data_IF_654357151097
#
_entry.id   IF_654357151097
#
_cell.length_a   1.000
_cell.length_b   1.000
_cell.length_c   1.000
_cell.angle_alpha   90.00
_cell.angle_beta   90.00
_cell.angle_gamma   90.00
#
_symmetry.space_group_name_H-M   'P 1'
#
loop_
_entity.id
_entity.type
_entity.pdbx_description
1 polymer ?
#
# COMPACT_ATOMS: atom_id res chain seq x y z
N UNK A 1 -23.51 -8.93 -68.97
CA UNK A 1 -23.32 -8.57 -67.78
C UNK A 1 -23.66 -7.26 -67.10
N UNK A 2 -24.90 -7.69 -65.71
CA UNK A 2 -26.40 -6.68 -66.22
C UNK A 2 -26.06 -5.80 -65.47
N UNK A 3 -26.51 -4.66 -65.60
CA UNK A 3 -26.55 -3.19 -65.23
C UNK A 3 -26.36 -3.22 -63.31
N UNK A 4 -27.26 -4.36 -62.97
CA UNK A 4 -27.58 -4.72 -61.46
C UNK A 4 -26.32 -5.15 -61.12
N UNK A 5 -25.14 -5.40 -61.20
CA UNK A 5 -24.67 -6.46 -60.42
C UNK A 5 -23.24 -5.31 -60.04
N UNK A 6 -23.52 -4.33 -61.48
CA UNK A 6 -22.50 -3.14 -60.84
C UNK A 6 -22.97 -2.16 -59.30
N UNK A 7 -24.53 -1.83 -59.31
CA UNK A 7 -24.92 -0.57 -58.56
C UNK A 7 -25.17 -1.69 -57.36
N UNK A 8 -24.50 -2.54 -56.73
CA UNK A 8 -24.61 -3.63 -55.90
C UNK A 8 -23.16 -3.31 -55.16
N UNK A 9 -21.89 -3.12 -56.33
CA UNK A 9 -20.56 -3.08 -55.83
C UNK A 9 -20.42 -1.87 -55.39
N UNK A 10 -21.04 -0.40 -55.89
CA UNK A 10 -21.06 0.29 -55.16
C UNK A 10 -21.73 0.97 -54.69
N UNK A 11 -22.97 0.28 -53.76
CA UNK A 11 -23.49 0.33 -52.54
C UNK A 11 -22.37 0.34 -51.97
N UNK A 12 -21.67 -1.06 -51.64
CA UNK A 12 -20.86 -1.48 -50.52
C UNK A 12 -19.82 -0.77 -50.20
N UNK A 13 -18.97 -0.31 -51.86
CA UNK A 13 -18.17 0.57 -51.42
C UNK A 13 -18.29 1.98 -50.57
N UNK A 14 -19.58 2.18 -50.75
CA UNK A 14 -19.96 3.94 -49.85
C UNK A 14 -20.52 3.70 -48.75
N UNK A 15 -20.48 2.33 -48.15
CA UNK A 15 -20.78 2.20 -46.56
C UNK A 15 -18.91 2.24 -45.75
N UNK A 16 -18.38 1.85 -46.50
CA UNK A 16 -16.93 2.06 -45.65
C UNK A 16 -16.15 3.10 -45.55
N UNK A 17 -16.83 4.56 -46.22
CA UNK A 17 -15.84 5.90 -45.86
C UNK A 17 -16.34 6.71 -44.71
N UNK A 18 -17.80 6.44 -44.40
CA UNK A 18 -17.76 7.20 -42.87
C UNK A 18 -17.38 6.63 -41.21
N UNK A 19 -15.84 6.56 -41.46
CA UNK A 19 -15.45 6.21 -40.60
C UNK A 19 -15.20 7.80 -40.10
N UNK A 20 -16.17 8.28 -38.80
CA UNK A 20 -15.91 9.44 -38.37
C UNK A 20 -14.33 9.11 -37.67
N UNK A 21 -13.37 9.97 -37.54
CA UNK A 21 -11.72 10.00 -37.19
C UNK A 21 -12.51 10.14 -35.79
N UNK A 22 -12.46 8.94 -34.82
CA UNK A 22 -12.89 8.74 -33.39
C UNK A 22 -11.51 9.23 -32.95
N UNK A 23 -11.52 10.81 -32.76
CA UNK A 23 -10.40 11.38 -32.00
C UNK A 23 -10.53 11.02 -30.62
N UNK A 24 -9.72 9.93 -30.43
CA UNK A 24 -9.74 8.83 -28.89
C UNK A 24 -8.41 10.16 -28.49
N UNK A 25 -9.22 11.16 -27.48
CA UNK A 25 -8.61 12.06 -26.37
C UNK A 25 -7.47 11.36 -25.57
N UNK A 26 -6.26 10.68 -25.99
CA UNK A 26 -5.52 10.18 -25.24
C UNK A 26 -4.85 11.36 -23.83
N UNK A 27 -4.84 11.01 -22.86
CA UNK A 27 -4.98 11.88 -21.73
C UNK A 27 -3.54 11.51 -21.17
N UNK A 28 -2.16 12.14 -21.27
CA UNK A 28 -1.23 11.91 -19.95
C UNK A 28 -1.33 12.64 -19.18
N UNK A 29 -0.50 12.20 -17.91
CA UNK A 29 -0.84 13.46 -16.39
C UNK A 29 0.55 12.51 -15.80
N UNK A 30 1.48 13.71 -15.75
CA UNK A 30 2.52 13.42 -14.53
C UNK A 30 1.92 13.97 -13.13
N UNK A 31 2.17 12.61 -12.33
CA UNK A 31 2.28 13.33 -10.82
C UNK A 31 2.65 12.56 -9.82
N UNK A 32 2.81 13.31 -8.57
CA UNK A 32 4.11 12.44 -7.92
C UNK A 32 3.69 12.58 -6.42
N UNK A 33 4.36 12.58 -5.27
CA UNK A 33 4.35 13.27 -4.25
C UNK A 33 6.25 12.97 -3.69
N UNK A 34 6.94 14.40 -3.54
CA UNK A 34 8.21 14.35 -2.42
C UNK A 34 7.70 14.83 -1.15
N UNK A 35 8.29 13.93 0.02
CA UNK A 35 8.27 14.02 1.09
C UNK A 35 9.90 14.30 1.47
N UNK A 36 10.37 14.87 2.38
CA UNK A 36 11.38 14.56 3.00
C UNK A 36 11.51 15.24 4.39
N UNK A 37 11.96 14.74 5.03
CA UNK A 37 12.09 15.79 6.64
C UNK A 37 13.03 15.08 7.06
N UNK A 38 13.76 15.46 8.00
CA UNK A 38 14.56 15.87 9.22
C UNK A 38 14.03 14.75 10.25
N UNK A 39 14.91 13.31 10.77
CA UNK A 39 13.92 12.83 11.88
C UNK A 39 15.44 12.55 12.59
N UNK A 40 15.16 12.13 13.86
CA UNK A 40 15.65 12.22 15.21
C UNK A 40 15.16 10.22 15.32
N UNK A 41 15.91 9.18 15.59
CA UNK A 41 15.54 7.69 16.03
C UNK A 41 16.52 7.68 17.48
N UNK A 42 16.40 7.53 18.40
CA UNK A 42 16.88 7.72 19.31
C UNK A 42 17.43 6.16 19.52
N UNK A 43 17.59 4.88 18.88
CA UNK A 43 17.93 3.94 18.87
C UNK A 43 18.27 3.18 17.79
N UNK A 44 18.91 2.85 17.10
CA UNK A 44 19.21 1.95 15.95
C UNK A 44 20.22 0.97 15.74
N UNK A 45 19.99 -0.30 16.32
CA UNK A 45 21.33 -0.86 16.78
C UNK A 45 22.56 -0.35 17.98
N UNK A 46 21.12 0.15 18.81
CA UNK A 46 22.29 1.03 20.20
C UNK A 46 22.39 2.50 20.05
N UNK A 47 22.43 3.21 18.44
CA UNK A 47 23.55 4.40 18.60
C UNK A 47 21.67 4.94 18.23
N UNK A 48 21.92 6.30 18.44
CA UNK A 48 20.57 7.60 18.05
C UNK A 48 21.15 8.13 16.93
N UNK A 49 20.63 8.14 16.02
CA UNK A 49 21.27 8.89 14.44
C UNK A 49 19.88 9.75 14.40
N UNK A 50 20.27 10.66 13.42
CA UNK A 50 19.94 12.02 12.74
C UNK A 50 19.99 11.80 11.45
N UNK A 51 19.25 12.16 10.66
CA UNK A 51 18.89 11.98 9.06
C UNK A 51 18.11 12.92 8.41
N UNK A 52 17.94 12.86 6.90
CA UNK A 52 16.90 13.47 6.28
C UNK A 52 16.64 12.46 5.88
N UNK A 53 14.95 12.24 5.11
CA UNK A 53 15.14 10.88 4.74
C UNK A 53 13.39 10.96 4.65
N UNK A 54 12.55 10.26 3.65
CA UNK A 54 11.16 10.75 3.76
C UNK A 54 10.64 9.03 4.45
N UNK A 55 10.03 9.45 5.21
CA UNK A 55 9.01 8.40 6.47
C UNK A 55 7.74 9.44 6.68
N UNK A 56 7.19 10.04 6.29
CA UNK A 56 6.02 10.67 6.10
C UNK A 56 4.93 10.06 5.02
N UNK A 57 5.17 10.42 3.73
CA UNK A 57 4.31 9.99 2.83
C UNK A 57 5.97 9.57 2.11
N UNK A 58 5.39 8.25 1.35
CA UNK A 58 6.46 7.23 0.09
C UNK A 58 6.59 8.67 -0.83
N UNK A 59 7.60 8.86 -1.41
CA UNK A 59 7.82 10.21 -2.20
C UNK A 59 7.93 8.89 -3.52
N UNK A 60 7.26 9.28 -5.00
CA UNK A 60 7.51 8.99 -5.80
C UNK A 60 6.92 10.49 -7.37
N UNK A 61 7.02 9.58 -8.41
CA UNK A 61 6.79 10.24 -9.54
C UNK A 61 6.16 9.39 -10.39
N UNK A 62 5.26 9.53 -11.28
CA UNK A 62 4.33 8.43 -12.21
C UNK A 62 3.59 9.26 -13.20
N UNK A 63 3.44 8.55 -14.32
CA UNK A 63 2.91 9.22 -15.78
C UNK A 63 1.78 7.63 -15.47
N UNK A 64 0.40 8.28 -15.84
CA UNK A 64 -0.87 7.78 -15.95
C UNK A 64 -1.70 8.23 -17.10
N UNK A 65 -2.33 7.85 -17.95
CA UNK A 65 -2.94 7.86 -19.28
C UNK A 65 -3.95 7.10 -19.59
N UNK A 66 -5.11 7.29 -20.34
CA UNK A 66 -6.37 6.95 -20.46
C UNK A 66 -6.68 7.86 -21.82
N UNK A 67 -6.72 6.25 -22.86
CA UNK A 67 -7.58 6.41 -23.93
C UNK A 67 -8.89 5.91 -24.37
N UNK A 68 -9.98 6.42 -24.73
CA UNK A 68 -11.38 6.15 -24.89
C UNK A 68 -11.49 5.52 -26.27
N UNK A 69 -11.83 4.17 -26.13
CA UNK A 69 -12.24 3.35 -27.14
C UNK A 69 -13.48 3.10 -27.46
N UNK A 70 -14.03 3.92 -27.46
CA UNK A 70 -15.43 3.96 -27.53
C UNK A 70 -16.43 3.01 -26.47
N UNK A 71 -17.91 3.62 -26.61
CA UNK A 71 -18.65 2.09 -25.99
C UNK A 71 -18.58 2.27 -24.28
N UNK A 72 -18.11 2.88 -23.83
CA UNK A 72 -17.53 3.48 -22.48
C UNK A 72 -16.40 2.82 -21.67
N UNK A 73 -15.82 1.72 -23.13
CA UNK A 73 -14.43 1.38 -22.36
C UNK A 73 -13.37 2.28 -22.58
N UNK A 74 -12.41 2.34 -21.74
CA UNK A 74 -11.51 2.84 -22.03
C UNK A 74 -10.17 1.59 -21.53
N UNK A 75 -9.00 2.14 -22.30
CA UNK A 75 -7.84 1.61 -22.44
C UNK A 75 -6.72 2.59 -21.33
N UNK A 76 -6.20 1.64 -19.85
CA UNK A 76 -5.56 2.76 -18.80
C UNK A 76 -4.09 2.22 -18.64
N UNK A 77 -3.24 3.03 -18.28
CA UNK A 77 -2.08 2.64 -18.00
C UNK A 77 -1.29 3.25 -17.10
N UNK A 78 -0.47 2.81 -16.03
CA UNK A 78 0.16 3.92 -15.37
C UNK A 78 1.79 3.37 -15.12
N UNK A 79 2.39 4.39 -14.58
CA UNK A 79 3.55 3.79 -14.59
C UNK A 79 4.31 4.50 -13.08
N UNK A 80 4.86 4.23 -11.91
CA UNK A 80 5.18 5.23 -11.02
C UNK A 80 6.74 4.09 -10.70
N UNK A 81 7.23 5.43 -10.39
CA UNK A 81 8.52 5.32 -9.64
C UNK A 81 8.77 5.98 -8.46
N UNK A 82 9.65 5.17 -7.57
CA UNK A 82 10.02 5.44 -6.16
C UNK A 82 11.30 6.74 -6.24
N UNK A 83 11.15 7.48 -5.32
CA UNK A 83 12.07 8.13 -5.61
C UNK A 83 12.87 8.90 -3.46
N UNK A 84 14.00 8.55 -3.91
CA UNK A 84 14.85 8.60 -2.32
C UNK A 84 15.26 10.41 -2.77
N UNK A 85 14.39 11.56 -1.78
CA UNK A 85 14.65 12.60 -2.05
C UNK A 85 15.98 13.49 -1.58
N UNK A 86 16.46 12.63 -0.61
CA UNK A 86 17.82 12.85 0.75
C UNK A 86 19.19 12.80 -0.48
N UNK A 87 19.18 11.30 -1.63
CA UNK A 87 20.44 10.64 -2.38
C UNK A 87 20.14 11.05 -3.81
N UNK A 88 18.69 11.18 -3.92
CA UNK A 88 18.38 11.66 -5.73
C UNK A 88 18.19 9.91 -6.72
N UNK A 89 18.23 9.24 -5.63
CA UNK A 89 18.07 7.98 -6.39
C UNK A 89 16.58 7.44 -6.55
N UNK A 90 16.48 7.08 -7.73
CA UNK A 90 15.04 6.42 -7.98
C UNK A 90 15.32 4.87 -8.05
N UNK A 91 14.28 4.33 -7.42
CA UNK A 91 14.38 2.65 -7.62
C UNK A 91 13.14 2.19 -8.52
N UNK A 92 13.10 1.03 -8.30
CA UNK A 92 12.17 0.14 -9.37
C UNK A 92 10.94 0.71 -9.27
N UNK A 93 10.63 0.61 -10.12
CA UNK A 93 8.72 0.56 -10.38
C UNK A 93 8.03 0.14 -9.27
N UNK A 94 7.68 1.60 -9.07
CA UNK A 94 6.07 0.71 -7.97
C UNK A 94 5.25 0.42 -7.96
N UNK A 95 4.61 0.53 -9.54
CA UNK A 95 3.09 0.44 -10.15
C UNK A 95 3.98 0.16 -11.65
N UNK A 96 3.46 -0.62 -12.72
CA UNK A 96 3.59 -0.71 -13.94
C UNK A 96 2.44 -1.75 -14.95
N UNK A 97 1.59 -1.44 -14.79
CA UNK A 97 0.28 -1.73 -15.17
C UNK A 97 -0.07 -0.82 -16.61
N UNK A 98 -1.41 -1.88 -17.31
CA UNK A 98 -1.99 -1.64 -18.33
C UNK A 98 -3.48 -2.30 -18.03
N UNK A 99 -4.35 -1.90 -18.16
CA UNK A 99 -5.69 -1.86 -18.10
C UNK A 99 -7.09 -1.62 -19.26
N UNK A 100 -8.17 -2.43 -18.70
CA UNK A 100 -9.08 -2.20 -19.66
C UNK A 100 -9.95 -1.70 -18.56
N UNK A 101 -10.78 -0.52 -18.15
CA UNK A 101 -11.76 -0.19 -17.59
C UNK A 101 -13.40 0.54 -18.34
N UNK A 102 -14.32 -0.14 -17.41
CA UNK A 102 -15.70 0.56 -17.99
C UNK A 102 -16.53 1.01 -16.71
N UNK A 103 -17.25 1.72 -16.97
CA UNK A 103 -18.51 2.11 -15.82
C UNK A 103 -19.64 0.89 -15.43
N UNK A 104 -19.41 -0.03 -16.76
CA UNK A 104 -20.63 -0.65 -16.52
C UNK A 104 -19.65 -2.21 -16.07
N UNK A 105 -18.66 -2.93 -16.31
CA UNK A 105 -17.81 -3.79 -16.46
C UNK A 105 -16.88 -4.08 -15.42
N UNK A 106 -16.49 -2.80 -14.60
CA UNK A 106 -15.62 -2.48 -13.78
C UNK A 106 -13.86 -2.45 -14.46
N UNK A 107 -13.13 -2.33 -13.92
CA UNK A 107 -11.58 -2.33 -14.35
C UNK A 107 -10.79 -4.10 -14.49
N UNK A 108 -9.77 -4.57 -15.40
CA UNK A 108 -9.12 -5.30 -15.47
C UNK A 108 -7.75 -4.62 -15.43
N UNK A 109 -6.72 -4.77 -14.78
CA UNK A 109 -5.43 -4.51 -14.65
C UNK A 109 -4.10 -5.86 -14.24
N UNK A 110 -3.57 -5.68 -15.51
CA UNK A 110 -2.09 -6.41 -15.55
C UNK A 110 -0.94 -6.20 -15.45
N UNK A 111 0.03 -6.49 -14.68
CA UNK A 111 1.60 -6.05 -14.34
C UNK A 111 1.64 -6.02 -12.48
N UNK A 112 2.39 -4.73 -12.23
CA UNK A 112 3.37 -5.17 -10.85
C UNK A 112 2.02 -3.69 -10.64
N UNK A 113 1.76 -4.19 -9.50
CA UNK A 113 0.62 -3.31 -8.72
C UNK A 113 0.37 -3.27 -7.25
N UNK A 114 -0.10 -2.89 -7.06
CA UNK A 114 -0.85 -2.93 -5.24
C UNK A 114 -1.38 -4.07 -5.48
N UNK A 115 -1.05 -4.82 -3.72
CA UNK A 115 -2.10 -6.03 -3.09
C UNK A 115 -3.16 -5.48 -3.03
N UNK A 116 -4.37 -6.62 -2.66
CA UNK A 116 -5.60 -6.00 -1.72
C UNK A 116 -5.45 -5.91 -0.41
N UNK A 117 -4.32 -5.97 0.21
CA UNK A 117 -4.00 -5.63 1.52
C UNK A 117 -3.94 -4.04 1.78
N UNK A 118 -3.64 -3.79 0.42
CA UNK A 118 -3.37 -1.91 0.03
C UNK A 118 -4.96 -1.02 0.75
N UNK A 119 -5.81 -1.64 0.04
CA UNK A 119 -7.39 -1.37 0.72
C UNK A 119 -7.45 -0.70 1.82
N UNK A 120 -7.14 -1.67 3.07
CA UNK A 120 -7.06 -1.34 4.63
C UNK A 120 -6.31 -0.18 4.58
N UNK A 121 -5.48 0.42 3.92
CA UNK A 121 -4.58 1.52 4.14
C UNK A 121 -5.72 2.80 4.59
N UNK A 122 -6.71 2.54 3.35
CA UNK A 122 -7.55 3.64 3.49
C UNK A 122 -8.82 3.98 5.00
N UNK A 123 -8.40 2.82 5.95
CA UNK A 123 -9.03 3.10 7.25
C UNK A 123 -8.52 2.71 8.39
N UNK A 124 -6.73 2.69 7.70
CA UNK A 124 -5.46 2.83 8.55
C UNK A 124 -5.24 4.33 9.39
N UNK A 125 -5.48 3.60 11.70
CA UNK A 125 -5.60 5.43 12.10
C UNK A 125 -4.12 6.38 11.45
N UNK A 126 -2.91 6.01 11.07
CA UNK A 126 -1.93 7.11 10.73
C UNK A 126 -2.25 7.37 9.21
N UNK A 127 -3.05 6.68 8.73
CA UNK A 127 -3.43 6.92 7.12
C UNK A 127 -2.84 7.46 5.76
N UNK A 128 -1.54 6.99 5.40
CA UNK A 128 -0.76 7.56 4.61
C UNK A 128 0.29 8.62 5.42
N UNK A 129 0.29 9.24 6.43
CA UNK A 129 0.54 10.37 7.20
C UNK A 129 1.76 9.57 8.09
N UNK A 130 2.05 8.77 8.27
CA UNK A 130 3.16 8.07 8.69
C UNK A 130 4.02 6.59 8.38
N UNK A 131 4.45 6.38 7.40
CA UNK A 131 5.20 5.22 6.84
C UNK A 131 5.74 4.24 8.15
N UNK A 132 6.47 4.69 9.29
CA UNK A 132 6.91 4.44 10.44
C UNK A 132 5.58 3.81 11.18
N UNK A 133 4.08 4.46 11.59
CA UNK A 133 3.65 3.73 12.26
C UNK A 133 2.12 3.20 11.44
N UNK A 134 2.27 2.65 10.17
CA UNK A 134 1.36 1.97 10.01
C UNK A 134 0.77 0.87 10.75
N UNK A 135 -0.05 0.25 10.37
CA UNK A 135 -0.82 -0.88 11.14
C UNK A 135 0.03 -2.05 10.54
N UNK A 136 0.74 -2.65 12.06
CA UNK A 136 1.65 -3.87 11.88
C UNK A 136 3.01 -3.66 10.55
N UNK A 137 3.12 -2.41 10.41
CA UNK A 137 4.40 -2.21 9.21
C UNK A 137 4.89 -3.37 8.70
N UNK A 138 5.75 -4.09 9.51
CA UNK A 138 6.39 -5.17 9.45
C UNK A 138 6.11 -6.52 9.42
N UNK A 139 5.01 -7.06 9.81
CA UNK A 139 4.16 -8.01 9.42
C UNK A 139 3.26 -8.21 8.30
N UNK A 140 2.60 -7.29 7.97
CA UNK A 140 1.31 -7.58 7.48
C UNK A 140 2.55 -6.51 5.89
N UNK A 141 3.34 -6.23 6.34
CA UNK A 141 3.99 -5.43 4.86
C UNK A 141 5.31 -6.33 4.65
N UNK A 142 5.90 -7.37 5.61
CA UNK A 142 7.04 -7.99 4.96
C UNK A 142 7.46 -8.39 3.49
N UNK A 143 6.07 -9.09 3.21
CA UNK A 143 5.86 -9.32 1.74
C UNK A 143 6.14 -8.03 0.37
N UNK A 144 6.30 -6.84 1.15
CA UNK A 144 5.56 -5.48 0.42
C UNK A 144 4.42 -5.46 -0.09
N UNK A 145 3.76 -3.89 -0.52
CA UNK A 145 2.60 -3.42 -1.08
C UNK A 145 2.78 -3.61 -2.33
N UNK A 146 3.95 -4.04 -3.10
CA UNK A 146 3.38 -4.13 -4.89
C UNK A 146 3.80 -6.07 -5.23
N UNK A 147 2.83 -6.42 -5.87
CA UNK A 147 3.10 -8.06 -6.27
C UNK A 147 3.44 -7.76 -8.25
N UNK A 148 4.13 -8.67 -8.17
CA UNK A 148 4.64 -8.75 -9.89
C UNK A 148 3.66 -9.86 -10.08
N UNK A 149 3.41 -10.03 -11.92
CA UNK A 149 3.23 -10.71 -12.66
C UNK A 149 1.55 -10.94 -12.23
N UNK A 150 0.78 -10.25 -12.12
CA UNK A 150 -0.48 -10.09 -11.36
C UNK A 150 -1.61 -9.78 -12.75
N UNK A 151 -2.83 -10.00 -12.23
CA UNK A 151 -3.91 -9.84 -12.94
C UNK A 151 -4.93 -9.13 -11.82
N UNK A 152 -5.63 -8.25 -12.10
CA UNK A 152 -6.94 -7.80 -10.47
C UNK A 152 -7.77 -7.14 -11.40
N UNK A 153 -8.96 -7.70 -11.12
CA UNK A 153 -10.26 -7.37 -11.34
C UNK A 153 -10.89 -6.30 -10.30
N UNK A 154 -11.47 -5.05 -10.86
CA UNK A 154 -12.30 -4.18 -9.65
C UNK A 154 -13.37 -4.29 -10.15
N UNK A 155 -14.59 -4.60 -9.35
CA UNK A 155 -15.77 -4.04 -9.71
C UNK A 155 -16.32 -2.74 -9.71
N UNK A 156 -17.62 -2.83 -10.74
CA UNK A 156 -17.77 -1.49 -10.73
C UNK A 156 -18.24 -1.07 -8.76
N UNK A 157 -19.18 0.60 -8.60
CA UNK A 157 -19.74 0.61 -7.38
C UNK A 157 -20.81 0.51 -7.40
N UNK A 158 -21.27 -1.01 -6.62
CA UNK A 158 -22.74 -1.14 -6.36
C UNK A 158 -23.49 -0.57 -4.97
N UNK A 159 -24.55 0.36 -5.12
CA UNK A 159 -24.81 0.79 -3.56
C UNK A 159 -23.50 1.56 -3.15
N UNK A 160 -22.49 2.02 -3.34
CA UNK A 160 -21.12 2.64 -2.15
C UNK A 160 -20.32 0.86 -2.43
N UNK A 161 -20.45 -0.26 -1.94
CA UNK A 161 -19.70 -0.98 -2.59
C UNK A 161 -18.90 -1.36 -3.39
N UNK A 162 -17.22 -1.88 -3.77
CA UNK A 162 -16.60 -1.97 -4.57
C UNK A 162 -15.68 -3.09 -4.30
N UNK A 163 -15.83 -4.67 -4.82
CA UNK A 163 -14.75 -5.40 -4.40
C UNK A 163 -13.89 -5.53 -5.35
N UNK A 164 -12.44 -6.39 -5.06
CA UNK A 164 -11.31 -6.42 -6.41
C UNK A 164 -11.08 -8.00 -5.85
N UNK A 165 -10.68 -8.64 -6.84
CA UNK A 165 -9.69 -10.27 -6.77
C UNK A 165 -8.59 -9.83 -7.69
N UNK A 166 -7.75 -10.66 -7.05
CA UNK A 166 -6.33 -10.60 -7.63
C UNK A 166 -5.96 -11.71 -7.74
N UNK A 167 -5.16 -12.61 -9.00
CA UNK A 167 -4.28 -13.56 -9.40
C UNK A 167 -2.83 -12.98 -9.76
N UNK A 168 -2.02 -14.10 -8.71
CA UNK A 168 -0.35 -13.73 -8.62
C UNK A 168 0.20 -14.74 -9.40
N UNK A 169 0.82 -14.78 -10.75
CA UNK A 169 1.16 -15.35 -11.07
C UNK A 169 2.56 -15.67 -10.56
N UNK A 170 3.19 -17.29 -10.37
CA UNK A 170 4.38 -17.63 -9.74
C UNK A 170 5.60 -16.73 -10.93
N UNK A 171 6.22 -16.32 -10.72
CA UNK A 171 7.84 -16.43 -11.45
C UNK A 171 9.08 -17.42 -11.26
N UNK A 172 9.67 -17.83 -12.26
CA UNK A 172 10.39 -18.76 -12.16
C UNK A 172 11.82 -17.86 -12.01
N UNK A 173 12.43 -17.49 -11.01
CA UNK A 173 13.62 -17.28 -11.11
C UNK A 173 14.15 -16.60 -9.70
N UNK A 174 15.23 -16.03 -9.57
CA UNK A 174 15.69 -15.84 -8.41
C UNK A 174 15.33 -14.71 -8.00
N UNK A 175 14.33 -13.81 -8.23
CA UNK A 175 13.99 -12.51 -7.52
C UNK A 175 13.52 -12.62 -6.18
N UNK A 176 14.01 -12.09 -5.18
CA UNK A 176 14.34 -12.14 -3.84
C UNK A 176 12.77 -11.89 -2.89
N UNK A 177 12.11 -11.22 -3.75
CA UNK A 177 10.62 -10.86 -3.46
C UNK A 177 9.26 -10.87 -4.13
N UNK A 178 8.63 -12.20 -3.54
CA UNK A 178 7.52 -12.26 -3.70
C UNK A 178 7.34 -13.85 -5.25
N UNK A 179 8.35 -14.21 -5.37
CA UNK A 179 8.75 -15.42 -6.21
C UNK A 179 7.25 -16.33 -6.45
N UNK A 180 6.23 -16.92 -5.65
CA UNK A 180 5.29 -17.31 -5.64
C UNK A 180 4.12 -16.76 -6.00
N UNK A 181 3.16 -18.10 -6.34
CA UNK A 181 1.84 -17.51 -6.47
C UNK A 181 1.09 -16.94 -5.69
N UNK A 182 -0.17 -16.30 -6.27
CA UNK A 182 -0.98 -15.62 -4.76
C UNK A 182 -2.18 -15.55 -5.54
N UNK A 183 -3.09 -15.36 -4.22
CA UNK A 183 -4.29 -15.18 -4.46
C UNK A 183 -4.83 -13.63 -3.80
N UNK A 184 -5.29 -12.83 -3.83
CA UNK A 184 -5.98 -11.60 -3.01
C UNK A 184 -7.28 -11.28 -3.55
N UNK A 185 -8.36 -11.04 -2.04
CA UNK A 185 -9.40 -10.24 -2.52
C UNK A 185 -9.75 -9.08 -1.44
N UNK A 186 -10.61 -7.86 -1.84
CA UNK A 186 -10.98 -6.83 -1.12
C UNK A 186 -12.48 -6.55 -1.17
N UNK A 187 -13.00 -6.05 -0.49
CA UNK A 187 -14.29 -5.38 -0.51
C UNK A 187 -14.16 -4.17 0.62
N UNK A 188 -14.94 -2.95 -0.28
CA UNK A 188 -15.10 -1.81 0.51
C UNK A 188 -16.69 -1.09 0.04
N UNK A 189 -16.72 -0.91 1.61
CA UNK A 189 -18.33 -0.14 1.51
C UNK A 189 -17.78 1.42 1.78
N UNK A 190 -17.86 1.89 1.21
CA UNK A 190 -18.54 3.88 1.50
C UNK A 190 -19.88 4.21 1.30
N UNK A 191 -20.41 5.12 2.37
CA UNK A 191 -21.60 5.62 2.31
C UNK A 191 -21.25 6.66 3.26
N UNK A 192 -21.73 7.91 3.01
CA UNK A 192 -21.77 9.02 3.57
C UNK A 192 -20.63 9.28 4.52
N UNK A 193 -20.79 8.92 5.89
CA UNK A 193 -19.75 9.37 6.83
C UNK A 193 -18.81 8.39 7.15
N UNK A 194 -19.48 6.80 6.66
CA UNK A 194 -19.00 5.53 7.01
C UNK A 194 -17.72 4.97 5.94
N UNK A 195 -16.95 4.08 6.12
CA UNK A 195 -16.05 3.31 5.17
C UNK A 195 -15.68 1.89 6.08
N UNK A 196 -15.81 0.97 5.46
CA UNK A 196 -15.88 -0.38 5.89
C UNK A 196 -14.69 -1.30 4.51
N UNK A 197 -13.70 -1.54 5.26
CA UNK A 197 -13.08 -2.19 4.69
C UNK A 197 -12.34 -3.74 5.07
N UNK A 198 -12.91 -4.64 4.02
CA UNK A 198 -12.56 -5.90 4.58
C UNK A 198 -11.10 -6.46 3.58
N UNK A 199 -9.98 -7.16 3.82
CA UNK A 199 -9.19 -7.64 3.14
C UNK A 199 -8.26 -8.89 2.88
N UNK A 200 -7.96 -9.85 2.39
CA UNK A 200 -7.65 -11.04 2.52
C UNK A 200 -6.20 -11.21 1.27
N UNK A 201 -5.11 -11.48 2.01
CA UNK A 201 -4.10 -11.87 0.46
C UNK A 201 -3.56 -13.40 1.23
N UNK A 202 -3.13 -14.09 -0.15
CA UNK A 202 -2.25 -15.42 0.32
C UNK A 202 -1.08 -15.16 -1.40
N UNK A 203 0.17 -15.55 -0.32
CA UNK A 203 1.09 -15.59 -1.49
C UNK A 203 1.97 -16.60 -0.64
N UNK A 204 2.55 -17.21 -1.74
CA UNK A 204 3.49 -18.38 -2.04
C UNK A 204 5.44 -18.06 -1.39
N UNK A 205 6.01 -18.68 -0.93
CA UNK A 205 7.24 -17.74 -1.15
C UNK A 205 7.66 -16.75 -0.95
N UNK A 206 7.46 -16.24 0.14
CA UNK A 206 8.01 -14.78 1.21
C UNK A 206 8.91 -14.83 1.87
N UNK A 207 10.49 -13.74 1.32
CA UNK A 207 11.63 -13.75 2.32
C UNK A 207 11.14 -13.28 3.38
N UNK A 208 11.66 -13.51 4.21
CA UNK A 208 11.63 -12.82 5.56
C UNK A 208 12.73 -12.60 6.50
N UNK A 209 12.70 -10.92 7.18
CA UNK A 209 14.26 -11.48 8.24
C UNK A 209 13.72 -10.97 9.13
N UNK A 210 13.19 -11.74 10.26
CA UNK A 210 12.88 -11.77 11.59
C UNK A 210 13.59 -11.33 12.70
N UNK A 211 14.64 -10.84 12.91
CA UNK A 211 15.21 -10.17 13.63
C UNK A 211 15.49 -8.84 13.13
N UNK A 212 15.45 -8.47 11.89
CA UNK A 212 15.73 -7.08 11.28
C UNK A 212 14.09 -6.71 11.30
N UNK A 213 13.24 -7.21 10.73
CA UNK A 213 11.80 -6.91 10.14
C UNK A 213 10.94 -6.66 11.49
N UNK A 214 11.25 -7.35 12.24
CA UNK A 214 10.20 -7.44 13.64
C UNK A 214 10.65 -7.42 15.01
N UNK A 215 12.04 -7.57 14.93
CA UNK A 215 12.93 -7.27 16.31
C UNK A 215 12.88 -8.80 16.84
N UNK A 216 12.67 -9.95 16.51
CA UNK A 216 12.74 -11.41 16.97
C UNK A 216 13.88 -12.06 16.81
N UNK A 217 14.61 -12.93 17.30
CA UNK A 217 15.59 -13.57 17.14
C UNK A 217 15.09 -14.80 16.34
N UNK A 218 14.35 -15.08 17.35
CA UNK A 218 13.51 -16.76 17.50
C UNK A 218 12.60 -16.67 16.67
N UNK A 219 11.69 -17.52 15.72
CA UNK A 219 10.84 -17.77 14.81
C UNK A 219 10.52 -19.14 14.42
N UNK A 220 9.83 -19.90 14.65
CA UNK A 220 9.45 -21.39 13.87
C UNK A 220 10.04 -21.97 14.87
N UNK A 221 10.31 -21.36 15.92
CA UNK A 221 11.78 -22.39 16.99
C UNK A 221 13.02 -22.53 16.33
N UNK A 222 13.15 -21.30 15.37
CA UNK A 222 14.76 -21.54 15.28
C UNK A 222 15.25 -20.32 15.29
N UNK A 223 16.96 -19.88 15.30
CA UNK A 223 17.33 -18.79 16.00
C UNK A 223 17.55 -18.35 14.64
N UNK A 224 17.08 -16.55 14.52
CA UNK A 224 17.71 -16.13 13.13
C UNK A 224 18.38 -14.69 13.86
N UNK A 225 19.81 -14.64 13.28
CA UNK A 225 20.95 -13.86 13.26
C UNK A 225 20.37 -12.00 12.42
N UNK A 226 20.57 -11.11 12.82
CA UNK A 226 20.25 -9.78 12.54
C UNK A 226 20.36 -10.10 10.98
N UNK A 227 21.18 -10.30 9.77
CA UNK A 227 21.39 -10.28 8.69
C UNK A 227 20.70 -12.40 8.30
N UNK A 228 20.09 -13.21 8.54
CA UNK A 228 19.67 -14.22 8.21
C UNK A 228 18.22 -14.10 7.83
N UNK A 229 18.01 -14.48 6.56
CA UNK A 229 16.20 -14.54 6.17
C UNK A 229 15.90 -15.91 6.03
N UNK A 230 14.40 -15.99 6.23
CA UNK A 230 13.98 -17.38 5.81
C UNK A 230 12.56 -17.14 4.58
N UNK A 231 12.60 -18.00 3.94
CA UNK A 231 11.37 -18.27 2.90
C UNK A 231 10.36 -18.55 3.63
N UNK A 232 9.03 -18.13 3.92
CA UNK A 232 8.06 -18.27 4.03
C UNK A 232 7.22 -18.99 2.99
N UNK A 233 7.28 -19.88 2.90
CA UNK A 233 6.56 -20.85 2.46
C UNK A 233 4.65 -20.76 2.43
N UNK A 234 3.91 -20.33 2.97
CA UNK A 234 2.85 -19.97 2.95
C UNK A 234 2.93 -18.11 4.23
N UNK A 235 2.14 -17.33 3.07
CA UNK A 235 2.03 -16.12 4.03
C UNK A 235 0.90 -15.53 3.86
N UNK A 236 -0.21 -15.66 4.66
CA UNK A 236 -1.58 -14.92 4.85
C UNK A 236 -2.39 -14.00 5.65
N UNK A 237 -2.67 -12.89 4.99
CA UNK A 237 -3.19 -11.99 5.63
C UNK A 237 -4.59 -11.65 5.47
N UNK A 238 -5.59 -11.46 6.76
CA UNK A 238 -6.95 -11.19 6.99
C UNK A 238 -7.42 -9.50 7.56
N UNK A 239 -7.62 -8.94 6.87
CA UNK A 239 -7.77 -7.73 7.73
C UNK A 239 -9.89 -6.93 7.53
N UNK A 240 -10.03 -6.44 8.51
CA UNK A 240 -10.82 -5.75 8.17
C UNK A 240 -11.07 -4.28 9.37
N UNK A 241 -10.83 -3.16 8.58
CA UNK A 241 -11.29 -1.87 9.45
C UNK A 241 -12.20 -0.96 9.30
N UNK A 242 -12.75 -0.20 9.61
CA UNK A 242 -13.45 1.36 9.45
C UNK A 242 -12.74 2.74 10.14
N UNK A 243 -14.08 3.63 9.35
CA UNK A 243 -14.21 4.68 10.16
C UNK A 243 -15.20 5.38 10.09
N UNK A 244 -15.13 6.34 11.08
CA UNK A 244 -16.56 7.01 11.14
C UNK A 244 -16.21 8.84 10.96
N UNK A 245 -16.89 9.24 10.66
CA UNK A 245 -16.48 11.03 10.51
C UNK A 245 -17.57 11.51 11.11
N UNK A 246 -17.21 12.07 12.41
CA UNK A 246 -17.90 13.08 12.99
C UNK A 246 -17.47 14.08 13.25
N UNK A 247 -18.18 14.93 12.43
CA UNK A 247 -17.98 16.35 12.35
C UNK A 247 -16.27 16.79 11.70
N UNK A 248 -16.03 17.26 12.60
CA UNK A 248 -14.10 17.69 12.03
C UNK A 248 -13.49 16.61 12.28
N UNK A 249 -14.10 15.67 13.07
CA UNK A 249 -13.06 14.14 13.36
C UNK A 249 -13.63 13.05 13.17
N UNK A 250 -12.31 12.34 12.54
CA UNK A 250 -12.31 10.67 12.39
C UNK A 250 -11.75 9.59 12.87
N UNK A 251 -12.88 9.03 13.74
CA UNK A 251 -12.47 7.77 14.52
C UNK A 251 -12.30 6.68 13.53
N UNK A 252 -11.20 5.81 13.74
CA UNK A 252 -10.46 4.91 12.81
C UNK A 252 -10.18 3.55 13.59
N UNK A 253 -10.42 2.28 13.13
CA UNK A 253 -10.32 1.22 14.06
C UNK A 253 -9.68 0.43 12.73
N UNK A 254 -9.15 -0.75 13.00
CA UNK A 254 -8.29 -1.46 12.21
C UNK A 254 -7.99 -2.93 13.18
N UNK A 255 -7.98 -4.39 12.62
CA UNK A 255 -7.88 -5.43 12.75
C UNK A 255 -7.25 -6.63 12.11
N UNK A 256 -5.84 -6.99 11.94
CA UNK A 256 -5.19 -8.02 11.24
C UNK A 256 -4.86 -9.03 11.75
N UNK A 257 -4.68 -10.20 11.22
CA UNK A 257 -4.04 -11.70 11.42
C UNK A 257 -3.76 -12.02 10.26
N UNK A 258 -2.00 -12.12 10.63
CA UNK A 258 -1.03 -12.66 9.61
C UNK A 258 -0.35 -13.79 10.11
N UNK A 259 -1.00 -15.16 9.20
CA UNK A 259 -0.29 -16.16 9.33
C UNK A 259 0.88 -16.30 8.45
N UNK A 260 2.35 -17.18 9.10
CA UNK A 260 3.18 -17.14 8.20
C UNK A 260 3.77 -18.99 8.92
N UNK A 261 3.87 -19.39 7.67
CA UNK A 261 4.17 -21.11 7.91
C UNK A 261 5.35 -20.93 7.16
N UNK A 262 6.67 -21.77 7.52
CA UNK A 262 7.67 -21.94 7.21
C UNK A 262 8.31 -23.43 7.71
N UNK A 263 8.55 -24.47 6.78
CA UNK A 263 8.93 -25.98 7.08
C UNK A 263 7.54 -26.16 7.86
N UNK A 264 8.13 -26.98 8.80
CA UNK A 264 7.64 -27.68 9.80
C UNK A 264 6.67 -26.63 10.82
N UNK A 265 6.97 -25.25 10.86
CA UNK A 265 6.86 -24.64 11.88
C UNK A 265 5.25 -23.76 11.27
N UNK A 266 4.83 -22.74 11.91
CA UNK A 266 3.47 -21.70 11.70
C UNK A 266 3.08 -20.52 12.90
N UNK A 267 3.32 -19.80 12.44
CA UNK A 267 3.42 -18.19 13.78
C UNK A 267 2.01 -17.32 13.10
N UNK A 268 1.57 -16.80 14.28
CA UNK A 268 0.44 -16.44 13.81
C UNK A 268 0.74 -14.87 14.71
N UNK A 269 0.64 -13.61 14.03
CA UNK A 269 0.72 -12.23 14.57
C UNK A 269 -0.93 -11.78 14.22
N UNK A 270 -1.50 -11.19 15.26
CA UNK A 270 -2.93 -10.68 15.57
C UNK A 270 -2.17 -9.00 15.76
N UNK A 271 -3.27 -8.13 15.00
CA UNK A 271 -2.76 -6.39 15.12
C UNK A 271 -4.36 -5.77 15.37
N UNK A 272 -4.35 -5.00 16.18
CA UNK A 272 -5.39 -3.89 16.40
C UNK A 272 -4.60 -2.67 16.89
N UNK A 273 -5.43 -1.95 15.77
CA UNK A 273 -5.41 -0.28 15.65
C UNK A 273 -6.41 0.25 15.48
N UNK A 274 -6.28 1.52 16.34
CA UNK A 274 -7.27 2.87 17.28
C UNK A 274 -6.56 3.72 16.70
N UNK A 275 -7.33 4.87 16.60
CA UNK A 275 -6.84 6.05 15.73
C UNK A 275 -7.65 7.13 15.91
N UNK A 276 -7.77 8.21 16.26
CA UNK A 276 -8.54 9.61 15.91
C UNK A 276 -7.72 10.58 14.55
N UNK A 277 -8.18 11.42 14.07
CA UNK A 277 -7.39 12.37 13.42
C UNK A 277 -8.44 13.32 12.82
N UNK A 278 -8.52 14.53 12.28
CA UNK A 278 -8.73 15.26 11.66
C UNK A 278 -9.21 15.06 10.17
N UNK A 279 -10.89 15.17 10.03
CA UNK A 279 -11.31 15.02 8.71
C UNK A 279 -10.73 16.31 7.56
N UNK A 280 -10.55 15.39 7.04
CA UNK A 280 -9.48 16.48 5.91
C UNK A 280 -10.54 17.70 4.97
N UNK A 281 -10.14 18.84 6.02
CA UNK A 281 -10.98 20.14 4.99
C UNK A 281 -10.49 21.20 4.44
N UNK A 282 -9.76 21.43 3.21
CA UNK A 282 -9.39 22.34 2.90
C UNK A 282 -7.13 22.21 3.06
N UNK A 283 -7.07 24.01 3.51
CA UNK A 283 -6.08 24.57 4.60
C UNK A 283 -6.02 24.53 5.72
N UNK A 284 -5.26 24.00 6.33
CA UNK A 284 -4.97 24.31 7.84
C UNK A 284 -4.38 22.96 9.02
N UNK A 285 -4.63 23.05 10.19
CA UNK A 285 -4.00 22.04 11.17
C UNK A 285 -5.01 20.81 11.23
N UNK A 286 -3.91 19.74 10.67
CA UNK A 286 -4.83 18.56 11.32
C UNK A 286 -4.11 17.07 12.15
N UNK A 287 -4.56 17.63 13.44
CA UNK A 287 -3.71 16.67 14.20
C UNK A 287 -4.39 15.00 14.12
N UNK A 288 -3.18 14.30 14.44
CA UNK A 288 -3.88 12.42 14.00
C UNK A 288 -3.21 12.18 15.45
N UNK A 289 -3.53 11.00 16.27
CA UNK A 289 -3.14 10.07 17.06
C UNK A 289 -3.63 8.98 17.04
N UNK A 290 -2.60 8.09 17.49
CA UNK A 290 -3.28 6.58 17.45
C UNK A 290 -2.27 5.50 18.37
N UNK A 291 -2.76 4.55 18.43
CA UNK A 291 -2.12 3.32 18.86
C UNK A 291 -2.43 2.26 18.54
N UNK A 292 -1.29 0.95 17.63
CA UNK A 292 -0.89 -0.03 17.26
C UNK A 292 -0.39 -1.37 18.62
N UNK A 293 -1.84 -2.45 18.59
CA UNK A 293 -0.97 -3.42 19.39
C UNK A 293 -1.00 -4.55 18.94
N UNK A 294 0.16 -5.37 18.48
CA UNK A 294 0.96 -6.43 18.20
C UNK A 294 1.08 -7.42 19.05
N UNK A 295 0.47 -8.38 18.93
CA UNK A 295 0.75 -10.21 19.57
C UNK A 295 1.44 -11.28 18.75
N UNK A 296 2.62 -11.65 18.52
CA UNK A 296 2.66 -13.06 18.55
C UNK A 296 3.30 -14.31 19.42
N UNK A 297 2.55 -14.97 19.98
CA UNK A 297 2.38 -16.14 20.98
C UNK A 297 2.68 -14.99 22.37
N UNK A 298 4.21 -14.89 23.05
CA UNK A 298 4.31 -14.12 24.26
C UNK A 298 5.04 -12.71 24.10
N UNK A 299 5.19 -12.63 22.34
CA UNK A 299 5.80 -11.40 22.01
C UNK A 299 4.39 -10.64 21.74
N UNK A 300 5.01 -9.61 22.38
CA UNK A 300 3.69 -8.29 22.39
C UNK A 300 4.32 -6.83 21.61
N UNK A 301 4.19 -6.13 20.98
CA UNK A 301 4.29 -4.40 20.90
C UNK A 301 3.58 -3.77 20.86
N UNK A 302 3.79 -2.53 21.03
CA UNK A 302 2.61 -1.33 21.36
C UNK A 302 3.50 0.01 20.59
N UNK A 303 2.93 0.38 19.90
CA UNK A 303 3.24 1.55 18.62
C UNK A 303 2.28 3.01 18.85
N UNK A 304 2.58 3.70 19.58
CA UNK A 304 2.03 5.31 19.61
C UNK A 304 2.67 6.38 18.67
N UNK A 305 1.49 6.81 18.20
CA UNK A 305 2.24 7.98 17.54
C UNK A 305 0.95 8.94 17.52
N UNK A 306 1.78 10.30 17.37
CA UNK A 306 1.00 11.61 17.28
C UNK A 306 1.54 12.42 16.25
N UNK A 307 0.91 12.76 15.22
CA UNK A 307 0.98 13.89 13.95
C UNK A 307 0.22 15.01 14.10
N UNK A 308 1.13 16.26 13.58
CA UNK A 308 0.36 17.41 13.50
C UNK A 308 0.95 18.16 11.71
N UNK A 309 0.08 17.82 10.57
CA UNK A 309 0.07 18.12 9.79
C UNK A 309 -0.26 19.52 9.60
N UNK A 310 0.31 20.72 8.93
CA UNK A 310 -0.48 21.85 8.70
C UNK A 310 -0.37 21.65 7.46
N UNK A 311 -1.61 22.28 6.31
CA UNK A 311 -1.61 22.07 5.19
C UNK A 311 -1.16 23.72 4.61
N UNK A 312 -0.34 24.20 4.23
CA UNK A 312 -0.37 25.74 3.54
C UNK A 312 -0.64 25.38 2.36
N UNK A 313 -1.38 24.64 1.36
CA UNK A 313 -2.49 24.48 0.27
C UNK A 313 -2.75 22.93 0.46
N UNK A 314 -3.36 22.76 -0.83
CA UNK A 314 -4.14 21.41 -1.66
C UNK A 314 -2.95 20.14 -1.37
N UNK A 315 -1.94 20.98 -1.56
CA UNK A 315 -0.51 20.55 -2.07
C UNK A 315 0.38 20.20 -1.22
N UNK A 316 0.63 21.33 -0.02
CA UNK A 316 2.25 21.07 0.50
C UNK A 316 1.84 21.38 1.65
N UNK A 317 2.01 20.56 2.49
CA UNK A 317 2.11 20.50 4.12
C UNK A 317 3.11 20.48 4.96
N UNK A 318 3.63 21.19 6.07
CA UNK A 318 4.65 20.70 7.12
C UNK A 318 4.22 20.35 8.02
N UNK A 319 4.43 19.08 8.74
CA UNK A 319 4.76 18.46 9.69
C UNK A 319 5.82 18.03 11.03
N UNK A 320 5.29 17.76 12.23
CA UNK A 320 5.69 17.41 12.90
C UNK A 320 5.21 15.98 13.48
N UNK A 321 6.19 15.28 13.81
CA UNK A 321 5.79 13.65 14.37
C UNK A 321 6.31 13.11 15.38
N UNK A 322 5.71 12.43 15.92
CA UNK A 322 6.54 11.60 17.18
C UNK A 322 6.05 10.04 17.23
N UNK A 323 6.75 9.04 16.80
CA UNK A 323 6.75 7.34 16.83
C UNK A 323 7.32 6.68 17.84
N UNK A 324 6.21 6.44 18.79
CA UNK A 324 7.43 5.28 19.93
C UNK A 324 6.74 4.16 19.58
N UNK A 325 7.88 3.01 19.50
CA UNK A 325 7.56 1.59 19.94
C UNK A 325 8.20 1.13 21.11
N UNK A 326 7.68 0.49 22.03
CA UNK A 326 7.15 -0.56 23.17
C UNK A 326 7.32 -2.39 22.65
N UNK A 327 8.65 -3.30 22.87
CA UNK A 327 8.24 -4.18 23.07
C UNK A 327 8.13 -4.99 24.04
N UNK A 328 7.58 -6.31 24.03
CA UNK A 328 7.53 -7.05 25.34
C UNK A 328 7.41 -8.39 25.54
N UNK A 329 7.15 -9.02 26.32
CA UNK A 329 6.75 -10.78 26.97
C UNK A 329 8.33 -11.59 26.93
N UNK A 330 7.80 -12.85 27.33
CA UNK A 330 8.91 -13.64 27.36
C UNK A 330 9.59 -14.54 26.26
N UNK A 331 8.93 -13.77 25.11
CA UNK A 331 9.87 -13.96 23.80
C UNK A 331 11.21 -12.91 23.61
N UNK A 332 11.38 -11.94 24.38
CA UNK A 332 12.01 -10.94 24.83
C UNK A 332 11.95 -10.18 22.96
N UNK A 333 11.67 -9.59 22.39
CA UNK A 333 11.28 -9.25 21.38
C UNK A 333 11.87 -7.74 21.51
N UNK A 334 12.89 -7.00 20.29
CA UNK A 334 13.28 -5.88 20.28
C UNK A 334 12.37 -4.75 19.78
N UNK A 335 12.28 -3.55 20.23
CA UNK A 335 11.03 -2.28 19.09
C UNK A 335 12.01 -2.40 17.48
N UNK A 336 11.06 -2.68 16.53
CA UNK A 336 11.61 -2.37 15.61
C UNK A 336 10.39 -1.58 14.79
N UNK A 337 10.38 -0.13 14.51
CA UNK A 337 9.71 -0.06 13.53
C UNK A 337 9.86 0.64 12.27
N UNK A 338 9.06 0.07 11.32
CA UNK A 338 8.76 0.01 10.21
C UNK A 338 9.61 1.21 9.69
N UNK A 339 11.02 0.40 8.54
CA UNK A 339 11.58 0.97 7.70
C UNK A 339 12.74 1.79 8.76
N UNK A 340 12.86 1.68 10.27
CA UNK A 340 13.67 2.36 10.94
C UNK A 340 15.11 1.19 11.19
N UNK A 341 14.63 0.05 11.14
CA UNK A 341 15.95 -0.60 12.07
C UNK A 341 15.41 -0.98 12.85
N UNK A 342 16.14 -2.74 13.41
CA UNK A 342 15.64 -2.63 15.12
C UNK A 342 16.63 -1.82 15.56
N UNK A 343 16.17 -1.50 16.99
CA UNK A 343 16.54 -1.14 18.23
C UNK A 343 17.18 -2.12 18.91
N UNK A 344 18.41 -1.72 19.93
CA UNK A 344 18.94 -2.67 21.17
C UNK A 344 19.24 -2.65 21.94
N UNK A 345 17.25 -2.45 22.12
CA UNK A 345 16.07 -2.57 23.56
C UNK A 345 15.18 -3.05 22.66
N UNK A 346 14.05 -2.90 24.20
CA UNK A 346 12.30 -2.84 23.63
C UNK A 346 11.67 -1.74 23.76
N UNK A 347 12.38 -0.51 23.54
CA UNK A 347 12.41 0.60 23.38
C UNK A 347 12.45 1.34 21.72
N UNK A 348 11.86 2.29 20.93
CA UNK A 348 12.70 3.02 20.24
C UNK A 348 11.58 3.83 19.86
N UNK A 349 11.78 5.17 19.66
CA UNK A 349 11.55 6.55 19.58
C UNK A 349 12.21 7.05 18.37
N UNK A 350 11.15 7.90 17.29
CA UNK A 350 11.35 7.95 16.01
C UNK A 350 10.54 9.94 16.82
N UNK A 351 11.43 11.03 16.19
CA UNK A 351 10.60 12.41 16.17
C UNK A 351 11.31 13.17 14.93
N UNK A 352 10.26 14.00 13.84
CA UNK A 352 10.45 14.19 12.61
C UNK A 352 9.53 15.45 12.66
N UNK A 353 10.59 16.07 11.69
CA UNK A 353 9.36 17.71 10.87
C UNK A 353 10.21 17.67 9.56
N UNK A 354 8.99 18.02 8.78
CA UNK A 354 9.68 17.80 7.50
C UNK A 354 8.41 18.71 6.37
N UNK A 355 8.10 18.47 5.27
CA UNK A 355 7.17 18.50 4.13
C UNK A 355 7.00 17.99 3.06
N UNK A 356 5.60 18.17 2.51
CA UNK A 356 5.79 16.82 1.94
C UNK A 356 4.64 17.78 0.39
N UNK A 357 5.17 17.49 -0.89
CA UNK A 357 4.58 18.67 -1.59
C UNK A 357 3.94 17.20 -2.97
N UNK A 358 2.55 17.99 -3.26
CA UNK A 358 2.09 16.74 -4.25
C UNK A 358 1.71 17.68 -5.49
N UNK A 359 2.10 16.95 -6.60
CA UNK A 359 1.83 18.20 -7.74
C UNK A 359 1.50 16.76 -9.12
#
# INVERSE_FOLDING_TARGET
MSRTRLLLVAAWGALCLSSEPVHAQSSVTLYGVLDIGVYRNNNVNGSSISRAETRHEPSYFGLRGSEDLGGGLNATYRLEASVAVDTGTSTMWRQSIVGLESRQWGGLTLGRQYDTIIDLVGVDPPRFNSITAVHTGNWDRSAGVFVNNSIKYRTPTFGGLIGSLMYIFKEDGTSATNSGKGLGASATYQQGRLRVTAAWLKLDGVTHRPANDVGLANLFGLAFPATTSTIVTNYTIAGLGAYYDFARWRVLGQYTTTKLSAGTGSERINTLSAGISAVPQGEGLRPSVGVNYSRLGDARWTTAYGILDYFLSKRTDVYVRVVSQWAGGAAAPRAALYLEGPSSSSRQTVVGVGVTHRF
#
